data_IF_980862695602
#
_entry.id   IF_980862695602
#
_cell.length_a   1.000
_cell.length_b   1.000
_cell.length_c   1.000
_cell.angle_alpha   90.00
_cell.angle_beta   90.00
_cell.angle_gamma   90.00
#
_symmetry.space_group_name_H-M   'P 1'
#
loop_
_entity.id
_entity.type
_entity.pdbx_description
1 polymer ?
#
# COMPACT_ATOMS: atom_id res chain seq x y z
N UNK A 1 -67.34 1.07 9.55
CA UNK A 1 -65.90 1.71 10.12
C UNK A 1 -64.29 2.25 8.80
N UNK A 2 -64.35 3.13 8.72
CA UNK A 2 -63.19 3.49 7.79
C UNK A 2 -61.99 3.12 8.07
N UNK A 3 -61.20 2.70 7.66
CA UNK A 3 -59.67 1.74 8.12
C UNK A 3 -58.65 2.48 7.79
N UNK A 4 -58.21 3.76 8.48
CA UNK A 4 -57.09 4.38 8.02
C UNK A 4 -55.76 4.01 8.21
N UNK A 5 -54.65 3.22 7.16
CA UNK A 5 -53.76 2.43 7.39
C UNK A 5 -52.60 3.85 6.79
N UNK A 6 -51.89 4.12 8.09
CA UNK A 6 -50.64 5.23 8.50
C UNK A 6 -49.42 4.29 7.92
N UNK A 7 -48.96 4.49 7.03
CA UNK A 7 -47.77 3.75 6.15
C UNK A 7 -46.41 4.52 6.81
N UNK A 8 -46.03 4.83 7.90
CA UNK A 8 -44.34 5.14 8.54
C UNK A 8 -43.28 4.72 7.59
N UNK A 9 -42.55 5.58 6.20
CA UNK A 9 -41.71 5.24 5.64
C UNK A 9 -40.69 5.97 6.10
N UNK A 10 -39.73 5.03 7.42
CA UNK A 10 -38.64 5.66 7.94
C UNK A 10 -37.37 5.12 6.87
N UNK A 11 -37.12 6.16 6.09
CA UNK A 11 -35.92 6.59 4.68
C UNK A 11 -34.95 6.55 6.11
N UNK A 12 -34.25 5.32 5.91
CA UNK A 12 -32.67 5.33 6.43
C UNK A 12 -31.61 6.24 6.00
N UNK A 13 -31.41 7.41 6.31
CA UNK A 13 -30.06 8.35 5.43
C UNK A 13 -29.34 7.15 5.55
N UNK A 14 -29.10 6.47 4.81
CA UNK A 14 -27.42 5.99 4.56
C UNK A 14 -26.19 7.00 4.28
N UNK A 15 -25.84 7.80 5.45
CA UNK A 15 -24.83 8.30 5.83
C UNK A 15 -23.64 7.55 5.27
N UNK A 16 -22.96 7.36 3.73
CA UNK A 16 -21.53 6.73 3.61
C UNK A 16 -20.73 7.73 4.35
N UNK A 17 -20.62 7.50 6.11
CA UNK A 17 -19.14 7.84 6.39
C UNK A 17 -18.37 7.11 6.07
N UNK A 18 -17.51 7.62 5.25
CA UNK A 18 -15.95 7.56 4.81
C UNK A 18 -15.65 6.99 6.39
N UNK A 19 -14.81 5.96 6.36
CA UNK A 19 -14.32 5.85 8.07
C UNK A 19 -12.85 6.49 7.91
N UNK A 20 -12.87 7.64 7.82
CA UNK A 20 -12.03 8.61 8.05
C UNK A 20 -11.96 8.01 9.70
N UNK A 21 -10.23 7.75 9.37
CA UNK A 21 -9.17 7.15 10.89
C UNK A 21 -9.94 8.37 11.91
N UNK A 22 -10.40 8.15 13.17
CA UNK A 22 -10.71 9.02 14.35
C UNK A 22 -9.44 9.71 14.68
N UNK A 23 -8.62 9.15 14.81
CA UNK A 23 -7.05 9.10 15.19
C UNK A 23 -6.06 9.12 14.08
N UNK A 24 -5.28 9.82 14.70
CA UNK A 24 -3.56 10.06 13.96
C UNK A 24 -3.39 9.43 13.41
N UNK A 25 -2.89 8.03 14.36
CA UNK A 25 -2.42 6.96 13.67
C UNK A 25 -3.00 5.60 14.44
N UNK A 26 -2.70 4.35 13.84
CA UNK A 26 -3.21 3.06 14.38
C UNK A 26 -2.20 1.85 14.35
N UNK A 27 -1.24 1.77 14.97
CA UNK A 27 0.03 0.51 14.81
C UNK A 27 -0.97 -0.30 14.90
N UNK A 28 -0.79 -1.03 14.02
CA UNK A 28 -1.35 -2.68 14.21
C UNK A 28 -0.89 -3.24 15.40
N UNK A 29 -2.05 -4.15 15.98
CA UNK A 29 -2.33 -5.55 16.52
C UNK A 29 -1.91 -6.64 15.51
N UNK A 30 -0.90 -6.99 15.36
CA UNK A 30 -0.54 -8.17 14.27
C UNK A 30 -0.75 -9.37 15.41
N UNK A 31 -0.51 -9.79 16.36
CA UNK A 31 -1.66 -10.62 17.09
C UNK A 31 -2.89 -11.13 16.63
N UNK A 32 -3.77 -10.03 16.63
CA UNK A 32 -5.14 -10.03 16.25
C UNK A 32 -5.81 -10.26 15.22
N UNK A 33 -6.91 -10.74 14.77
CA UNK A 33 -7.12 -11.04 13.19
C UNK A 33 -7.12 -9.74 12.54
N UNK A 34 -6.78 -9.76 10.78
CA UNK A 34 -7.11 -8.87 10.36
C UNK A 34 -8.63 -8.43 9.92
N UNK A 35 -8.75 -7.44 9.72
CA UNK A 35 -10.70 -7.18 9.58
C UNK A 35 -10.43 -6.53 8.36
N UNK A 36 -11.61 -6.27 8.19
CA UNK A 36 -11.97 -5.14 6.76
C UNK A 36 -11.94 -4.25 7.48
N UNK A 37 -11.25 -2.80 7.32
CA UNK A 37 -10.21 -2.29 6.61
C UNK A 37 -8.73 -2.06 7.02
N UNK A 38 -8.60 -3.17 8.34
CA UNK A 38 -7.18 -3.72 8.54
C UNK A 38 -7.19 -4.24 9.84
N UNK A 39 -5.89 -3.98 10.89
CA UNK A 39 -6.02 -4.29 11.64
C UNK A 39 -6.51 -3.54 12.88
N UNK A 40 -6.81 -4.28 14.13
CA UNK A 40 -7.14 -3.36 15.19
C UNK A 40 -6.31 -2.28 15.94
N UNK A 41 -6.19 -1.67 16.65
CA UNK A 41 -4.60 -1.14 17.19
C UNK A 41 -4.33 -1.68 18.46
N UNK A 42 -3.03 -0.96 18.54
CA UNK A 42 -2.55 -1.71 19.62
C UNK A 42 -2.73 -0.57 20.88
N UNK A 43 -3.16 -1.26 21.60
CA UNK A 43 -2.81 0.37 23.30
C UNK A 43 -1.79 1.21 22.97
N UNK A 44 -2.08 2.38 22.98
CA UNK A 44 -1.66 3.42 23.13
C UNK A 44 -0.47 3.82 23.80
N UNK A 45 -0.87 3.34 25.33
CA UNK A 45 0.31 3.39 26.39
C UNK A 45 1.58 2.40 26.23
N UNK A 46 0.81 1.46 24.95
CA UNK A 46 2.42 0.49 24.27
C UNK A 46 3.18 1.07 22.99
N UNK A 47 2.35 2.26 22.48
CA UNK A 47 2.82 2.74 21.18
C UNK A 47 4.35 3.79 21.88
N UNK A 48 5.29 3.46 20.94
CA UNK A 48 6.81 4.01 21.38
C UNK A 48 7.32 4.58 19.74
N UNK A 49 8.08 5.69 19.97
CA UNK A 49 9.00 6.54 19.20
C UNK A 49 9.26 5.73 17.97
N UNK A 50 9.49 3.87 18.72
CA UNK A 50 10.28 3.15 17.70
C UNK A 50 9.01 2.17 16.83
N UNK A 51 8.17 2.10 17.14
CA UNK A 51 6.86 2.18 16.10
C UNK A 51 6.72 2.75 14.80
N UNK A 52 7.64 3.93 15.09
CA UNK A 52 7.17 5.03 14.09
C UNK A 52 8.66 4.57 12.51
N UNK A 53 9.42 4.27 12.95
CA UNK A 53 10.68 3.70 12.53
C UNK A 53 10.70 2.55 11.35
N UNK A 54 11.05 2.42 10.19
CA UNK A 54 11.18 1.34 9.82
C UNK A 54 13.29 1.06 8.69
N UNK A 55 13.66 0.18 9.39
CA UNK A 55 14.71 0.03 9.13
C UNK A 55 15.23 -1.30 8.00
N UNK A 56 14.01 -1.92 7.73
CA UNK A 56 14.14 -2.81 6.50
C UNK A 56 14.70 -3.00 5.16
N UNK A 57 14.23 -1.51 4.88
CA UNK A 57 14.78 -1.52 3.25
C UNK A 57 15.95 -1.21 3.28
N UNK A 58 17.06 -2.54 3.29
CA UNK A 58 18.28 -2.94 2.69
C UNK A 58 18.15 -3.35 1.56
N UNK A 59 19.49 -3.63 1.00
CA UNK A 59 19.93 -4.25 -0.64
C UNK A 59 19.21 -5.61 -0.24
N UNK A 60 18.39 -6.12 -1.33
CA UNK A 60 17.85 -7.29 -1.99
C UNK A 60 18.84 -8.41 -2.12
N UNK A 61 18.67 -9.49 -2.06
CA UNK A 61 19.53 -10.49 -2.70
C UNK A 61 18.84 -10.63 -3.99
N UNK A 62 20.16 -10.56 -5.60
CA UNK A 62 19.68 -10.97 -6.30
C UNK A 62 20.83 -11.62 -7.20
N UNK A 63 20.65 -12.91 -6.57
CA UNK A 63 21.16 -14.09 -7.10
C UNK A 63 20.24 -14.86 -6.92
N UNK A 64 19.33 -14.55 -7.55
CA UNK A 64 18.05 -15.45 -8.50
C UNK A 64 18.19 -15.59 -10.07
N UNK A 65 17.01 -16.23 -10.32
CA UNK A 65 16.72 -16.01 -11.84
C UNK A 65 16.24 -14.78 -12.14
N UNK A 66 15.50 -13.87 -11.66
CA UNK A 66 15.25 -12.43 -12.40
C UNK A 66 15.82 -11.46 -11.98
N UNK A 67 17.46 -11.84 -11.26
CA UNK A 67 18.58 -10.97 -10.91
C UNK A 67 18.02 -9.55 -10.21
N UNK A 68 16.52 -9.99 -9.25
CA UNK A 68 16.10 -8.76 -8.87
C UNK A 68 15.86 -9.22 -7.30
N UNK A 69 16.42 -8.85 -6.46
CA UNK A 69 15.99 -8.46 -4.62
C UNK A 69 15.00 -7.47 -4.50
N UNK A 70 13.90 -7.57 -3.72
CA UNK A 70 13.10 -6.82 -3.16
C UNK A 70 12.92 -6.70 -1.43
N UNK A 71 13.53 -5.37 -0.91
CA UNK A 71 12.45 -5.47 0.70
C UNK A 71 11.35 -4.34 0.80
N UNK A 72 10.57 -4.79 1.59
CA UNK A 72 8.56 -4.14 1.30
C UNK A 72 8.43 -4.09 2.89
N UNK A 73 8.19 -2.58 2.77
CA UNK A 73 7.77 -2.24 4.13
C UNK A 73 6.21 -2.24 4.43
N UNK A 74 5.23 -2.94 4.67
CA UNK A 74 4.21 -3.76 4.72
C UNK A 74 3.51 -3.14 6.01
N UNK A 75 2.21 -3.40 6.50
CA UNK A 75 1.26 -3.70 7.43
C UNK A 75 2.43 -4.85 8.29
N UNK A 76 2.05 -5.71 7.81
CA UNK A 76 2.65 -7.36 8.23
C UNK A 76 3.93 -6.91 9.29
N UNK A 77 5.00 -5.77 8.50
CA UNK A 77 6.37 -5.79 9.17
C UNK A 77 6.77 -4.28 9.44
N UNK A 78 5.92 -3.39 9.17
CA UNK A 78 5.64 -2.09 9.92
C UNK A 78 4.43 -1.85 9.94
N UNK A 79 4.33 -1.99 11.43
CA UNK A 79 2.11 -2.23 11.88
C UNK A 79 1.78 -0.66 11.86
N UNK A 80 2.59 0.24 12.05
CA UNK A 80 2.13 2.03 11.80
C UNK A 80 1.51 2.29 10.59
N UNK A 81 2.03 1.22 9.44
CA UNK A 81 1.22 1.84 7.94
C UNK A 81 -0.26 1.39 8.07
N UNK A 82 -0.66 1.06 8.95
CA UNK A 82 -2.13 0.71 9.41
C UNK A 82 -2.75 1.46 9.17
N UNK A 83 -3.98 1.80 8.24
CA UNK A 83 -4.80 2.97 8.31
C UNK A 83 -4.53 3.84 7.32
N UNK A 84 -2.78 4.15 7.21
CA UNK A 84 -2.26 5.07 6.37
C UNK A 84 -2.20 5.03 4.88
N UNK A 85 -2.08 4.36 4.56
CA UNK A 85 -3.13 4.20 2.86
C UNK A 85 -1.46 4.12 2.02
N UNK A 86 -0.55 3.79 2.85
CA UNK A 86 0.73 4.18 2.20
C UNK A 86 1.71 2.91 2.59
N UNK A 87 2.43 2.03 1.26
CA UNK A 87 3.75 1.36 1.44
C UNK A 87 5.27 1.86 0.88
N UNK A 88 5.95 1.04 1.45
CA UNK A 88 7.23 1.35 0.65
C UNK A 88 7.73 -0.03 0.28
N UNK A 89 8.82 -0.16 -0.90
CA UNK A 89 9.60 -0.52 -1.29
C UNK A 89 10.81 -0.64 -1.84
N UNK A 90 12.39 -0.88 -1.52
CA UNK A 90 13.40 -0.82 -1.83
C UNK A 90 13.32 -2.07 -2.96
N UNK A 91 14.00 -1.89 -4.05
CA UNK A 91 14.15 -2.93 -5.41
C UNK A 91 15.70 -2.64 -6.16
N UNK A 92 16.49 -3.56 -6.15
CA UNK A 92 17.77 -3.71 -6.28
C UNK A 92 17.75 -4.76 -7.21
N UNK A 93 17.97 -4.02 -8.73
CA UNK A 93 18.17 -5.24 -9.94
C UNK A 93 19.37 -4.99 -10.07
N UNK A 94 19.98 -6.08 -10.94
CA UNK A 94 21.67 -5.90 -11.47
C UNK A 94 21.52 -6.10 -13.08
N UNK A 95 22.20 -5.95 -13.76
CA UNK A 95 22.30 -5.92 -15.11
C UNK A 95 22.09 -7.35 -15.69
N UNK A 96 21.15 -7.33 -16.58
CA UNK A 96 20.15 -8.03 -17.44
C UNK A 96 18.63 -8.85 -16.17
N UNK A 97 18.90 -8.38 -15.41
CA UNK A 97 17.63 -8.52 -14.19
C UNK A 97 16.31 -7.78 -14.74
N UNK A 98 15.17 -8.15 -14.27
CA UNK A 98 14.20 -7.33 -14.34
C UNK A 98 13.09 -7.82 -13.55
N UNK A 99 11.70 -6.91 -13.03
CA UNK A 99 10.43 -7.26 -12.37
C UNK A 99 9.87 -7.90 -13.41
N UNK A 100 9.33 -9.25 -13.31
CA UNK A 100 8.16 -9.96 -14.47
C UNK A 100 7.10 -8.59 -14.15
N UNK A 101 6.40 -9.56 -15.68
CA UNK A 101 4.96 -8.55 -15.36
C UNK A 101 4.27 -8.63 -14.24
N UNK A 102 3.39 -7.60 -14.01
CA UNK A 102 2.66 -7.95 -12.33
C UNK A 102 1.43 -6.87 -12.49
N UNK A 103 1.04 -7.05 -11.34
CA UNK A 103 -0.55 -5.62 -10.61
C UNK A 103 -0.33 -5.59 -9.23
N UNK A 104 -0.90 -4.37 -9.27
CA UNK A 104 -1.02 -4.23 -7.92
C UNK A 104 -2.62 -3.74 -7.85
N UNK A 105 -3.13 -4.51 -7.48
CA UNK A 105 -4.73 -4.34 -7.47
C UNK A 105 -5.48 -3.08 -7.09
N UNK A 106 -4.45 -2.79 -5.75
CA UNK A 106 -5.38 -1.63 -4.76
C UNK A 106 -4.35 -0.55 -4.85
N UNK A 107 -3.09 -0.77 -5.32
CA UNK A 107 -2.28 0.19 -5.22
C UNK A 107 -1.61 0.58 -6.73
N UNK A 108 -1.17 2.46 -6.74
CA UNK A 108 -0.84 3.12 -7.48
C UNK A 108 0.87 2.58 -6.94
N UNK A 109 1.74 2.99 -7.78
CA UNK A 109 3.71 2.46 -7.89
C UNK A 109 3.81 3.76 -8.14
N UNK A 110 4.57 4.62 -7.05
CA UNK A 110 5.33 5.68 -7.38
C UNK A 110 6.79 5.10 -7.30
N UNK A 111 7.54 5.05 -8.29
CA UNK A 111 8.82 4.89 -8.45
C UNK A 111 9.72 5.87 -8.45
N UNK A 112 10.67 5.57 -7.97
CA UNK A 112 12.22 6.92 -7.52
C UNK A 112 13.67 6.17 -8.08
N UNK A 113 13.64 6.57 -9.27
CA UNK A 113 15.23 5.74 -9.40
C UNK A 113 16.89 6.62 -8.87
N UNK A 114 17.38 5.96 -7.38
CA UNK A 114 17.80 6.31 -6.68
C UNK A 114 19.22 6.29 -7.49
N UNK A 115 20.00 5.23 -8.53
CA UNK A 115 20.92 4.93 -8.76
C UNK A 115 20.72 3.95 -10.12
N UNK A 116 21.82 4.02 -10.89
CA UNK A 116 21.86 3.63 -12.48
C UNK A 116 21.09 4.01 -13.43
N UNK A 117 20.60 2.65 -14.36
CA UNK A 117 19.43 3.44 -15.61
C UNK A 117 18.70 2.07 -15.44
N UNK A 118 17.40 2.40 -15.50
CA UNK A 118 16.24 1.51 -15.22
C UNK A 118 15.14 1.66 -16.29
N UNK A 119 14.73 0.83 -16.97
CA UNK A 119 13.37 0.91 -17.97
C UNK A 119 12.36 0.47 -17.31
N UNK A 120 11.38 1.79 -16.53
CA UNK A 120 10.33 1.15 -16.63
C UNK A 120 8.59 1.45 -17.15
N UNK A 121 8.02 0.72 -16.92
CA UNK A 121 6.61 0.90 -17.65
C UNK A 121 5.56 0.37 -17.51
N UNK A 122 4.26 0.54 -17.73
CA UNK A 122 3.13 -0.02 -17.39
C UNK A 122 2.72 -0.46 -19.03
N UNK A 123 1.00 -1.35 -19.20
CA UNK A 123 0.81 -1.28 -20.38
C UNK A 123 -1.06 -1.53 -19.95
N UNK A 124 -1.81 -0.96 -21.01
CA UNK A 124 -3.29 -1.14 -20.93
C UNK A 124 -3.46 -2.09 -22.02
N UNK A 125 -4.65 -2.32 -22.10
CA UNK A 125 -5.08 -3.08 -22.99
C UNK A 125 -4.89 -2.62 -24.62
N UNK A 126 -4.69 -1.50 -24.67
CA UNK A 126 -4.25 -0.54 -25.92
C UNK A 126 -3.09 -0.06 -26.24
N UNK A 127 -2.28 -0.10 -25.33
CA UNK A 127 -0.86 0.64 -25.44
C UNK A 127 0.11 0.50 -24.55
N UNK A 128 1.14 0.33 -24.40
CA UNK A 128 2.85 0.45 -23.55
C UNK A 128 3.13 1.71 -23.57
N UNK A 129 3.48 2.37 -22.10
CA UNK A 129 4.16 3.25 -21.63
C UNK A 129 5.50 3.16 -20.94
N UNK A 130 6.77 3.64 -21.54
CA UNK A 130 7.63 3.09 -20.64
C UNK A 130 8.82 4.00 -20.84
N UNK A 131 9.71 4.55 -20.24
CA UNK A 131 11.01 5.24 -20.51
C UNK A 131 12.05 4.64 -19.14
N UNK A 132 13.38 4.72 -19.95
CA UNK A 132 14.48 4.94 -19.02
C UNK A 132 14.53 5.72 -18.51
N UNK A 133 14.45 5.66 -17.07
CA UNK A 133 15.31 6.36 -15.91
C UNK A 133 16.31 6.42 -15.59
N UNK A 134 16.71 7.73 -15.27
CA UNK A 134 17.94 8.18 -14.65
C UNK A 134 17.99 8.36 -13.09
N UNK A 135 18.89 8.56 -12.50
CA UNK A 135 18.61 8.64 -11.04
C UNK A 135 18.16 10.09 -11.14
N UNK A 136 16.92 10.41 -9.68
CA UNK A 136 16.42 11.10 -9.54
C UNK A 136 14.81 11.64 -10.32
N UNK A 137 15.22 10.53 -11.69
CA UNK A 137 13.75 10.61 -12.22
C UNK A 137 12.58 9.45 -11.24
N UNK A 138 10.73 10.12 -11.78
CA UNK A 138 10.31 9.47 -11.11
C UNK A 138 9.13 9.22 -12.17
N UNK A 139 8.71 7.75 -11.78
CA UNK A 139 7.44 7.39 -12.69
C UNK A 139 6.49 6.89 -12.14
N UNK A 140 5.33 6.78 -12.44
CA UNK A 140 4.11 6.48 -11.68
C UNK A 140 3.72 5.45 -12.75
N UNK A 141 3.30 4.08 -11.96
CA UNK A 141 2.61 3.03 -12.37
C UNK A 141 0.95 2.67 -11.75
N UNK A 142 -0.12 3.37 -12.45
CA UNK A 142 -1.62 3.68 -12.11
C UNK A 142 -2.12 2.68 -11.41
#
# INVERSE_FOLDING_TARGET
MKIIHILFLFTFFSFTISQAFVNDFCVADLKAPNTNPGYPCKPLASVTSDDFVFHGLVAGKTNNTFKLGATLASVTNFPTLNGLGISAMRVDIVEGGSAPMHTHPDATEFIILVQGEFTAGFITPTSVYSKVLKPGDLFVVP
#
